data_IF_579196470955
#
_entry.id   IF_579196470955
#
_cell.length_a   1.000
_cell.length_b   1.000
_cell.length_c   1.000
_cell.angle_alpha   90.00
_cell.angle_beta   90.00
_cell.angle_gamma   90.00
#
_symmetry.space_group_name_H-M   'P 1'
#
loop_
_entity.id
_entity.type
_entity.pdbx_description
1 polymer ?
#
# COMPACT_ATOMS: atom_id res chain seq x y z
N UNK A 1 13.97 -0.28 -17.76
CA UNK A 1 13.53 0.16 -16.16
C UNK A 1 12.06 0.72 -16.96
N UNK A 2 10.99 0.56 -15.71
CA UNK A 2 9.25 0.83 -15.94
C UNK A 2 9.33 1.95 -16.16
N UNK A 3 8.45 2.76 -16.74
CA UNK A 3 8.39 4.12 -16.73
C UNK A 3 7.99 4.46 -15.70
N UNK A 4 6.92 3.65 -14.95
CA UNK A 4 6.03 4.42 -13.69
C UNK A 4 6.19 3.68 -12.64
N UNK A 5 6.44 3.77 -11.27
CA UNK A 5 6.61 2.81 -10.17
C UNK A 5 5.52 1.48 -10.31
N UNK A 6 4.00 2.01 -10.26
CA UNK A 6 2.46 1.04 -10.73
C UNK A 6 3.56 0.12 -11.60
N UNK A 7 3.95 0.09 -12.85
CA UNK A 7 4.31 -1.26 -13.64
C UNK A 7 5.42 -1.74 -13.31
N UNK A 8 6.50 -1.45 -12.55
CA UNK A 8 7.30 -2.01 -12.28
C UNK A 8 7.33 -3.37 -11.75
N UNK A 9 7.86 -4.28 -12.09
CA UNK A 9 8.12 -5.61 -11.22
C UNK A 9 8.92 -6.07 -10.24
N UNK A 10 9.90 -4.98 -9.77
CA UNK A 10 10.38 -4.73 -8.94
C UNK A 10 10.61 -3.93 -7.71
N UNK A 11 9.40 -3.75 -7.63
CA UNK A 11 9.16 -2.19 -6.84
C UNK A 11 7.73 -2.59 -5.82
N UNK A 12 8.15 -2.54 -4.66
CA UNK A 12 7.11 -2.85 -3.47
C UNK A 12 5.94 -2.10 -4.07
N UNK A 13 5.60 -0.96 -4.57
CA UNK A 13 4.73 -0.01 -4.83
C UNK A 13 3.29 -1.24 -5.91
N UNK A 14 4.06 -2.05 -6.87
CA UNK A 14 2.92 -2.56 -7.25
C UNK A 14 3.06 -3.92 -6.65
N UNK A 15 3.83 -4.54 -5.84
CA UNK A 15 2.83 -6.03 -4.92
C UNK A 15 1.86 -5.02 -3.90
N UNK A 16 2.17 -3.75 -3.81
CA UNK A 16 0.97 -3.24 -2.56
C UNK A 16 0.02 -2.81 -3.03
N UNK A 17 -0.13 -2.22 -4.61
CA UNK A 17 -1.05 -2.10 -5.42
C UNK A 17 -2.00 -3.23 -5.46
N UNK A 18 -1.11 -4.38 -6.00
CA UNK A 18 -1.36 -5.72 -6.68
C UNK A 18 -0.67 -6.33 -6.41
N UNK A 19 -1.27 -7.40 -5.17
CA UNK A 19 -0.80 -8.51 -4.30
C UNK A 19 -0.36 -9.63 -5.55
N UNK A 20 0.18 -10.09 -6.39
CA UNK A 20 -0.23 -11.36 -7.33
C UNK A 20 1.25 -11.73 -7.15
N UNK A 21 2.29 -11.50 -6.91
CA UNK A 21 3.56 -11.98 -6.54
C UNK A 21 3.59 -13.24 -5.39
N UNK A 22 3.84 -14.41 -5.88
CA UNK A 22 3.68 -15.14 -4.73
C UNK A 22 5.46 -15.49 -4.25
N UNK A 23 6.08 -15.11 -3.44
CA UNK A 23 7.15 -15.10 -2.97
C UNK A 23 7.92 -16.59 -3.04
N UNK A 24 6.87 -17.39 -2.79
CA UNK A 24 7.24 -18.58 -2.36
C UNK A 24 7.93 -19.35 -3.56
N UNK A 25 7.86 -19.33 -4.77
CA UNK A 25 8.43 -20.10 -5.59
C UNK A 25 9.57 -19.16 -6.33
N UNK A 26 9.95 -18.58 -6.27
CA UNK A 26 11.35 -17.38 -6.66
C UNK A 26 12.14 -17.88 -5.38
N UNK A 27 12.07 -17.88 -3.85
CA UNK A 27 12.66 -18.59 -3.07
C UNK A 27 13.29 -19.51 -3.37
N UNK A 28 12.44 -21.16 -3.61
CA UNK A 28 12.46 -21.96 -3.53
C UNK A 28 13.53 -22.22 -4.51
N UNK A 29 13.32 -21.82 -6.49
CA UNK A 29 14.32 -21.56 -7.18
C UNK A 29 15.81 -21.23 -7.01
N UNK A 30 15.92 -19.63 -5.70
CA UNK A 30 17.11 -19.28 -5.64
C UNK A 30 18.47 -20.32 -4.61
N UNK A 31 16.97 -20.92 -3.64
CA UNK A 31 17.40 -21.91 -2.67
C UNK A 31 18.29 -22.90 -3.22
N UNK A 32 17.84 -23.64 -4.70
CA UNK A 32 17.84 -25.06 -5.26
C UNK A 32 19.22 -23.75 -6.16
N UNK A 33 19.22 -23.21 -6.64
CA UNK A 33 20.30 -22.63 -7.61
C UNK A 33 21.57 -22.23 -6.37
N UNK A 34 21.69 -22.65 -5.00
CA UNK A 34 22.74 -22.37 -4.06
C UNK A 34 23.11 -20.67 -3.75
N UNK A 35 22.29 -19.81 -4.38
CA UNK A 35 22.12 -18.62 -4.33
C UNK A 35 21.82 -17.96 -2.98
N UNK A 36 20.86 -18.53 -2.20
CA UNK A 36 20.65 -18.15 -1.08
C UNK A 36 20.57 -19.57 -0.07
N UNK A 37 21.00 -18.92 1.46
CA UNK A 37 20.56 -19.92 2.36
C UNK A 37 19.45 -20.31 2.52
N UNK A 38 18.76 -21.53 3.13
CA UNK A 38 17.07 -21.84 3.23
C UNK A 38 17.78 -21.40 4.61
N UNK A 39 16.04 -20.58 5.05
CA UNK A 39 16.40 -20.70 6.34
C UNK A 39 14.33 -21.38 6.86
N UNK A 40 14.49 -22.17 8.15
CA UNK A 40 13.28 -22.73 8.35
C UNK A 40 11.90 -21.77 9.11
N UNK A 41 12.07 -20.36 8.44
CA UNK A 41 10.86 -19.46 8.87
C UNK A 41 9.97 -19.37 7.41
N UNK A 42 8.85 -19.13 7.71
CA UNK A 42 7.65 -18.80 7.46
C UNK A 42 8.24 -17.01 6.50
N UNK A 43 8.09 -17.08 5.34
CA UNK A 43 8.06 -15.95 4.74
C UNK A 43 7.38 -15.33 4.83
N UNK A 44 8.04 -14.22 5.19
CA UNK A 44 7.00 -12.84 5.86
C UNK A 44 6.88 -12.09 4.55
N UNK A 45 5.44 -11.65 4.40
CA UNK A 45 4.62 -10.52 3.26
C UNK A 45 5.24 -9.14 3.62
N UNK A 46 5.30 -8.39 2.49
CA UNK A 46 5.19 -6.57 3.11
C UNK A 46 3.96 -6.36 4.20
N UNK A 47 4.60 -5.88 5.37
CA UNK A 47 3.96 -5.61 6.27
C UNK A 47 2.80 -4.56 5.52
N UNK A 48 0.82 -4.76 6.00
CA UNK A 48 0.25 -3.45 6.17
C UNK A 48 -0.03 -2.31 6.39
N UNK A 49 0.10 -1.67 5.80
CA UNK A 49 -0.21 -0.47 7.01
C UNK A 49 -1.81 -0.08 7.21
N UNK A 50 -1.35 0.21 8.28
CA UNK A 50 -2.99 0.39 9.46
C UNK A 50 -3.01 1.85 9.59
N UNK A 51 -2.54 3.01 9.02
CA UNK A 51 -3.09 4.27 9.33
C UNK A 51 -2.57 4.49 10.18
N UNK A 52 -3.14 5.76 11.65
CA UNK A 52 -3.02 6.51 12.35
C UNK A 52 -2.80 5.27 13.68
N UNK A 53 -2.03 5.39 14.55
CA UNK A 53 -2.27 4.76 15.85
C UNK A 53 -3.71 4.84 16.72
N UNK A 54 -4.02 3.61 17.24
CA UNK A 54 -5.39 3.08 17.63
C UNK A 54 -5.08 2.80 18.96
N UNK A 55 -6.24 2.01 19.96
CA UNK A 55 -6.14 1.94 21.01
C UNK A 55 -5.76 -0.04 21.23
N UNK A 56 -6.05 -0.27 20.08
CA UNK A 56 -6.15 -1.75 19.53
C UNK A 56 -4.16 -2.31 19.35
N UNK A 57 -3.84 -3.29 19.46
CA UNK A 57 -2.60 -3.53 19.25
C UNK A 57 -2.69 -4.02 17.77
N UNK A 58 -1.77 -2.82 17.27
CA UNK A 58 -1.28 -3.26 15.72
C UNK A 58 0.32 -3.04 15.33
N UNK A 59 0.08 -4.07 14.11
CA UNK A 59 1.12 -4.83 13.99
C UNK A 59 1.79 -4.84 12.89
N UNK A 60 0.99 -3.70 11.81
CA UNK A 60 1.40 -3.02 10.63
C UNK A 60 2.30 -1.92 11.01
N UNK A 61 2.48 -1.43 9.67
CA UNK A 61 2.93 0.30 9.39
C UNK A 61 1.77 1.17 9.87
N UNK A 62 2.39 1.71 10.96
CA UNK A 62 1.20 3.08 11.26
C UNK A 62 1.07 4.46 10.87
N UNK A 63 1.21 4.07 8.94
CA UNK A 63 1.19 5.18 8.66
C UNK A 63 0.13 5.15 7.39
N UNK A 64 -0.50 6.00 6.58
CA UNK A 64 -1.01 5.41 5.07
C UNK A 64 -0.51 5.48 4.00
N UNK A 65 -1.44 4.33 3.46
CA UNK A 65 -0.73 3.88 2.30
C UNK A 65 -0.95 4.92 1.00
N UNK A 66 -2.08 5.81 1.75
CA UNK A 66 -1.98 6.86 0.34
C UNK A 66 -0.76 7.81 1.01
N UNK A 67 -0.98 7.88 1.95
CA UNK A 67 0.68 9.50 2.15
C UNK A 67 1.59 8.77 1.76
N UNK A 68 2.04 7.30 1.92
CA UNK A 68 3.06 6.45 1.18
C UNK A 68 3.39 6.94 -0.18
N UNK A 69 1.84 6.41 -0.99
CA UNK A 69 2.21 6.71 -2.04
C UNK A 69 2.12 8.11 -2.86
N UNK A 70 1.79 8.99 -2.09
CA UNK A 70 1.69 10.33 -2.50
C UNK A 70 3.22 11.08 -2.46
N UNK A 71 3.49 10.37 -1.38
CA UNK A 71 5.29 10.84 -1.00
C UNK A 71 6.24 9.82 -1.71
N UNK A 72 6.24 9.04 -1.95
CA UNK A 72 7.13 8.45 -3.20
C UNK A 72 7.04 8.56 -4.64
N UNK A 73 5.67 9.28 -4.90
CA UNK A 73 5.09 10.48 -6.17
C UNK A 73 5.95 11.60 -6.16
N UNK A 74 6.07 12.54 -5.03
CA UNK A 74 6.61 13.67 -4.95
C UNK A 74 7.98 13.69 -4.48
N UNK A 75 8.88 12.22 -4.04
CA UNK A 75 9.70 12.35 -4.27
C UNK A 75 10.37 11.67 -4.87
N UNK A 76 9.93 10.92 -6.18
CA UNK A 76 10.84 10.82 -7.58
C UNK A 76 10.44 11.66 -8.61
N UNK A 77 9.31 12.68 -8.68
CA UNK A 77 9.54 14.31 -9.39
C UNK A 77 11.00 14.64 -8.62
N UNK A 78 10.65 15.12 -7.48
CA UNK A 78 12.21 15.63 -7.24
C UNK A 78 13.55 15.20 -7.93
N UNK A 79 13.71 13.79 -7.97
CA UNK A 79 14.60 13.20 -8.54
C UNK A 79 14.81 13.60 -10.00
N UNK A 80 16.73 14.35 -10.30
CA UNK A 80 16.17 14.48 -11.49
C UNK A 80 16.35 14.05 -12.78
N UNK A 81 15.64 14.13 -13.97
CA UNK A 81 15.17 13.68 -14.85
C UNK A 81 16.43 12.37 -15.69
N UNK A 82 17.48 12.06 -15.81
CA UNK A 82 18.56 11.17 -15.34
C UNK A 82 19.42 10.80 -14.39
N UNK A 83 17.98 10.70 -13.40
CA UNK A 83 18.85 9.59 -12.49
C UNK A 83 17.52 8.45 -12.35
N UNK A 84 17.82 6.86 -11.35
CA UNK A 84 16.89 5.82 -11.35
C UNK A 84 16.33 6.48 -10.51
N UNK A 85 14.60 6.27 -10.76
CA UNK A 85 13.68 6.38 -9.65
C UNK A 85 13.33 7.52 -9.77
N UNK A 86 13.28 8.72 -11.19
CA UNK A 86 12.77 9.75 -11.57
C UNK A 86 11.52 9.59 -12.01
N UNK A 87 10.86 10.14 -11.74
CA UNK A 87 9.25 10.24 -12.31
C UNK A 87 8.82 11.52 -13.02
N UNK A 88 8.56 11.44 -14.27
CA UNK A 88 8.16 12.39 -15.42
C UNK A 88 7.51 13.07 -14.50
N UNK A 89 7.61 14.53 -14.97
CA UNK A 89 7.06 15.81 -14.65
C UNK A 89 4.97 15.70 -15.04
N UNK A 90 5.14 15.57 -16.34
CA UNK A 90 4.42 15.38 -17.05
C UNK A 90 3.31 14.06 -16.72
N UNK A 91 3.93 13.11 -16.05
CA UNK A 91 2.10 12.19 -15.41
C UNK A 91 1.43 12.89 -14.51
N UNK A 92 0.70 12.11 -14.47
CA UNK A 92 -0.47 12.39 -13.52
C UNK A 92 -0.32 12.61 -12.01
N UNK A 93 -0.89 12.53 -10.60
CA UNK A 93 -0.33 12.68 -9.73
C UNK A 93 -0.55 10.90 -9.64
N UNK A 94 0.48 9.96 -8.57
CA UNK A 94 -0.09 8.72 -8.60
C UNK A 94 -1.94 8.47 -8.29
N UNK A 95 -1.77 8.94 -7.68
CA UNK A 95 -3.66 8.58 -6.96
C UNK A 95 -4.60 9.16 -8.18
N UNK A 96 -4.50 9.66 -9.21
CA UNK A 96 -5.55 9.50 -10.58
C UNK A 96 -4.67 8.76 -11.33
N UNK A 97 -3.38 8.35 -11.52
CA UNK A 97 -3.38 7.23 -11.94
C UNK A 97 -3.79 6.01 -11.37
N UNK A 98 -3.92 5.69 -10.19
CA UNK A 98 -4.56 4.70 -9.17
C UNK A 98 -6.34 4.69 -9.40
N UNK A 99 -6.86 5.69 -9.99
CA UNK A 99 -8.27 5.97 -9.97
C UNK A 99 -8.63 6.11 -8.68
N UNK A 100 -7.94 7.07 -8.04
CA UNK A 100 -8.59 7.78 -6.86
C UNK A 100 -8.78 8.78 -6.66
N UNK A 101 -10.35 9.30 -6.73
CA UNK A 101 -10.86 10.57 -6.82
C UNK A 101 -10.22 11.35 -5.29
N UNK A 102 -9.50 12.80 -5.90
CA UNK A 102 -9.11 13.55 -5.35
C UNK A 102 -9.91 14.30 -4.01
N UNK A 103 -10.77 14.32 -4.51
CA UNK A 103 -11.88 15.00 -4.23
C UNK A 103 -13.26 14.59 -3.03
N UNK A 104 -13.40 13.45 -3.05
CA UNK A 104 -13.80 11.87 -2.23
C UNK A 104 -12.75 11.58 -1.39
N UNK A 105 -11.12 11.59 -1.53
CA UNK A 105 -10.62 11.37 -0.46
C UNK A 105 -9.77 12.84 0.65
N UNK A 106 -10.36 14.12 -0.41
CA UNK A 106 -9.89 15.26 0.57
C UNK A 106 -10.93 15.30 1.86
N UNK A 107 -12.24 15.16 1.45
CA UNK A 107 -13.05 14.40 2.54
C UNK A 107 -13.23 13.76 3.30
N UNK A 108 -12.69 12.89 2.77
CA UNK A 108 -12.23 11.94 3.91
C UNK A 108 -11.24 11.62 5.05
N UNK A 109 -10.21 12.81 4.36
CA UNK A 109 -8.90 12.54 5.46
C UNK A 109 -9.21 13.95 6.06
N UNK A 110 -10.07 15.16 5.70
CA UNK A 110 -10.28 16.13 6.43
C UNK A 110 -11.38 15.62 7.28
N UNK A 111 -12.45 15.18 7.02
CA UNK A 111 -13.80 14.99 7.13
C UNK A 111 -13.63 13.51 8.00
N UNK A 112 -12.45 12.52 8.25
CA UNK A 112 -12.17 11.44 8.65
C UNK A 112 -12.70 11.14 9.98
N UNK A 113 -12.57 11.95 11.10
CA UNK A 113 -13.21 11.64 12.53
C UNK A 113 -14.79 11.61 12.29
N UNK A 114 -15.40 12.49 11.62
CA UNK A 114 -16.87 12.62 11.15
C UNK A 114 -17.64 11.73 10.50
N UNK A 115 -16.64 11.28 9.26
CA UNK A 115 -17.05 10.42 8.52
C UNK A 115 -16.88 8.79 9.17
N UNK A 116 -16.06 8.43 9.70
CA UNK A 116 -15.24 7.12 10.13
C UNK A 116 -16.55 6.66 10.57
N UNK A 117 -17.32 7.11 11.51
CA UNK A 117 -18.51 6.43 12.51
C UNK A 117 -19.62 6.45 11.80
N UNK A 118 -19.82 7.39 10.70
CA UNK A 118 -20.90 6.69 9.54
C UNK A 118 -20.77 5.79 8.77
N UNK A 119 -19.41 5.49 8.19
CA UNK A 119 -19.36 4.87 7.33
C UNK A 119 -18.49 3.30 7.46
N UNK A 120 -17.76 3.31 8.73
CA UNK A 120 -16.96 2.16 9.54
C UNK A 120 -17.68 1.63 10.76
N UNK A 121 -18.37 1.90 11.54
CA UNK A 121 -18.98 2.18 12.61
C UNK A 121 -19.93 0.29 12.77
N UNK A 122 -19.45 -0.36 13.31
CA UNK A 122 -20.69 -1.95 13.09
C UNK A 122 -21.88 -1.32 13.30
N UNK A 123 -23.12 -1.70 12.81
CA UNK A 123 -24.29 -1.77 12.79
C UNK A 123 -24.45 -2.67 14.05
N UNK A 124 -25.16 -2.15 15.05
CA UNK A 124 -25.30 -2.50 16.05
C UNK A 124 -26.55 -3.78 15.74
N UNK A 125 -26.80 -5.16 15.56
CA UNK A 125 -27.30 -6.17 15.43
C UNK A 125 -28.90 -5.70 16.43
N UNK A 126 -29.89 -5.05 16.54
CA UNK A 126 -31.09 -5.61 16.93
C UNK A 126 -31.40 -7.12 17.70
N UNK A 127 -31.48 -7.27 18.79
CA UNK A 127 -31.49 -8.55 19.50
C UNK A 127 -33.22 -8.88 18.77
N UNK A 128 -33.17 -9.68 18.46
CA UNK A 128 -34.80 -10.60 17.72
C UNK A 128 -34.78 -10.85 19.09
N UNK A 129 -36.59 -9.70 19.29
CA UNK A 129 -37.59 -10.03 20.32
C UNK A 129 -38.16 -11.91 20.34
N UNK A 130 -37.28 -12.51 21.49
CA UNK A 130 -38.33 -13.62 21.54
C UNK A 130 -39.23 -13.45 21.86
N UNK A 131 -40.37 -14.09 21.10
CA UNK A 131 -41.75 -14.29 21.44
C UNK A 131 -42.03 -15.36 22.31
#
# INVERSE_FOLDING_TARGET
MADTPETSDHTSIKERIAPIFDLAEPVKEQVALESLLKFDVPLKPLAVFEGNVTEHEQTGILFSLRDYLELVDFTGRCVRENKRGAIPSHLPPILQRLDIDGATWLEGAVGFEKNYRVRFSRRRSRPRKSA
#
